data_IF_516657112247
#
_entry.id   IF_516657112247
#
_cell.length_a   1.000
_cell.length_b   1.000
_cell.length_c   1.000
_cell.angle_alpha   90.00
_cell.angle_beta   90.00
_cell.angle_gamma   90.00
#
_symmetry.space_group_name_H-M   'P 1'
#
loop_
_entity.id
_entity.type
_entity.pdbx_description
1 polymer ?
#
# COMPACT_ATOMS: atom_id res chain seq x y z
N UNK A 1 -4.12 13.97 5.77
CA UNK A 1 -4.10 12.60 5.67
C UNK A 1 -4.17 12.34 4.11
N UNK A 2 -3.15 11.52 4.20
CA UNK A 2 -2.38 10.84 2.93
C UNK A 2 -2.38 9.81 2.55
N UNK A 3 -3.11 9.15 2.40
CA UNK A 3 -3.74 7.83 2.30
C UNK A 3 -4.37 7.63 0.56
N UNK A 4 -4.34 7.91 -0.15
CA UNK A 4 -4.86 7.47 -1.40
C UNK A 4 -5.50 6.04 -2.18
N UNK A 5 -6.34 5.58 -2.26
CA UNK A 5 -6.86 4.39 -2.39
C UNK A 5 -7.36 4.21 -3.95
N UNK A 6 -7.09 3.73 -4.49
CA UNK A 6 -7.79 3.24 -5.89
C UNK A 6 -8.46 1.85 -6.18
N UNK A 7 -8.84 1.83 -6.14
CA UNK A 7 -9.88 0.07 -6.52
C UNK A 7 -10.09 -0.48 -7.41
N UNK A 8 -9.31 -1.84 -7.83
CA UNK A 8 -9.27 -1.70 -9.18
C UNK A 8 -9.35 -1.05 -10.63
N UNK A 9 -7.63 -0.45 -10.17
CA UNK A 9 -7.21 0.45 -11.38
C UNK A 9 -7.22 -0.76 -12.82
N UNK A 10 -7.56 0.26 -14.09
CA UNK A 10 -7.23 -0.52 -15.25
C UNK A 10 -6.11 -1.32 -15.41
N UNK A 11 -5.98 -2.19 -16.66
CA UNK A 11 -4.57 -2.93 -16.56
C UNK A 11 -3.29 -1.78 -17.36
N UNK A 12 -4.38 -0.65 -17.90
CA UNK A 12 -3.94 -0.08 -18.97
C UNK A 12 -3.41 1.22 -18.09
N UNK A 13 -4.09 1.47 -17.45
CA UNK A 13 -3.36 2.34 -15.96
C UNK A 13 -2.36 2.19 -15.67
N UNK A 14 -2.47 0.61 -15.17
CA UNK A 14 -1.13 0.25 -14.31
C UNK A 14 0.02 -0.03 -15.14
N UNK A 15 -0.08 -0.17 -16.55
CA UNK A 15 0.85 -0.58 -17.59
C UNK A 15 1.66 0.77 -17.89
N UNK A 16 0.70 2.01 -17.45
CA UNK A 16 1.41 3.41 -17.95
C UNK A 16 2.13 3.87 -17.24
N UNK A 17 2.15 3.37 -15.74
CA UNK A 17 2.68 3.82 -14.47
C UNK A 17 3.83 2.59 -14.37
N UNK A 18 4.18 1.84 -15.34
CA UNK A 18 5.33 0.84 -15.34
C UNK A 18 5.22 0.04 -13.65
N UNK A 19 3.77 -0.29 -13.44
CA UNK A 19 3.65 -0.90 -11.95
C UNK A 19 4.41 -2.28 -12.12
N UNK A 20 4.37 -2.82 -13.20
CA UNK A 20 4.52 -4.59 -13.19
C UNK A 20 6.70 -4.37 -13.03
N UNK A 21 6.67 -3.24 -13.09
CA UNK A 21 8.55 -3.13 -13.31
C UNK A 21 8.75 -2.62 -11.89
N UNK A 22 8.13 -2.43 -11.15
CA UNK A 22 8.50 -2.28 -9.57
C UNK A 22 8.83 -3.22 -9.21
N UNK A 23 9.94 -2.73 -7.72
CA UNK A 23 10.39 -4.03 -7.00
C UNK A 23 9.17 -4.61 -6.21
N UNK A 24 9.06 -5.75 -5.61
CA UNK A 24 8.28 -6.61 -5.11
C UNK A 24 8.87 -6.78 -3.67
N UNK A 25 7.49 -6.33 -2.36
CA UNK A 25 7.83 -6.44 -1.65
C UNK A 25 6.94 -7.60 -0.57
N UNK A 26 7.49 -8.51 0.32
CA UNK A 26 6.45 -9.60 0.77
C UNK A 26 6.53 -9.42 1.98
N UNK A 27 5.36 -9.97 3.53
CA UNK A 27 5.52 -9.94 4.33
C UNK A 27 4.45 -10.50 4.97
N UNK A 28 4.43 -11.73 5.91
CA UNK A 28 4.12 -12.45 6.76
C UNK A 28 2.56 -12.13 7.28
N UNK A 29 1.32 -12.14 7.63
CA UNK A 29 0.59 -11.33 8.92
C UNK A 29 1.30 -11.46 10.09
N UNK A 30 1.23 -9.42 10.60
CA UNK A 30 2.07 -9.31 10.96
C UNK A 30 1.39 -8.07 11.66
N UNK A 31 1.62 -7.46 13.08
CA UNK A 31 1.34 -5.97 13.17
C UNK A 31 2.90 -5.15 13.26
N UNK A 32 3.04 -3.95 12.59
CA UNK A 32 4.17 -3.06 12.74
C UNK A 32 3.84 -1.52 12.82
N UNK A 33 4.26 -0.84 13.46
CA UNK A 33 4.61 0.72 13.05
C UNK A 33 5.73 0.99 11.64
N UNK A 34 5.16 1.97 11.06
CA UNK A 34 5.58 2.79 9.83
C UNK A 34 5.55 3.82 9.32
N UNK A 35 6.75 4.35 8.91
CA UNK A 35 6.98 5.57 8.71
C UNK A 35 7.40 5.46 7.45
N UNK A 36 6.53 7.05 6.61
CA UNK A 36 6.76 6.86 5.40
C UNK A 36 7.39 8.39 5.02
N UNK A 37 8.73 8.42 4.75
CA UNK A 37 9.41 9.26 4.99
C UNK A 37 9.48 10.30 3.37
N UNK A 38 9.25 9.26 2.52
CA UNK A 38 8.98 10.09 1.15
C UNK A 38 7.56 9.49 0.68
N UNK A 39 7.25 10.32 -0.41
CA UNK A 39 6.05 9.30 -1.18
C UNK A 39 6.20 8.28 -1.24
N UNK A 40 5.25 6.77 -0.84
CA UNK A 40 5.27 5.91 -2.12
C UNK A 40 3.94 5.35 -2.16
N UNK A 41 3.57 4.81 -3.46
CA UNK A 41 2.87 4.70 -4.41
C UNK A 41 2.94 2.58 -4.36
N UNK A 42 2.22 2.07 -4.10
CA UNK A 42 2.07 0.58 -4.10
C UNK A 42 0.96 0.11 -4.98
N UNK A 43 1.14 -1.16 -5.65
CA UNK A 43 -0.11 -1.70 -5.83
C UNK A 43 0.09 -3.41 -5.16
N UNK A 44 -1.33 -3.64 -4.92
CA UNK A 44 -1.06 -5.05 -4.04
C UNK A 44 -1.71 -6.05 -4.86
N UNK A 45 -0.92 -7.20 -4.50
CA UNK A 45 -0.86 -8.29 -5.54
C UNK A 45 -1.76 -9.42 -4.63
N UNK A 46 -1.86 -9.52 -3.76
CA UNK A 46 -1.98 -10.44 -2.84
C UNK A 46 -1.68 -10.02 -1.54
N UNK A 47 -2.98 -10.42 -0.81
CA UNK A 47 -3.43 -10.38 0.69
C UNK A 47 -4.31 -8.96 1.05
N UNK A 48 -4.19 -8.80 2.34
CA UNK A 48 -5.21 -8.01 2.85
C UNK A 48 -4.60 -7.31 4.37
N UNK A 49 -4.68 -5.94 4.22
CA UNK A 49 -4.09 -5.11 5.37
C UNK A 49 -5.01 -4.17 6.05
N UNK A 50 -5.09 -3.64 7.52
CA UNK A 50 -5.50 -2.66 7.72
C UNK A 50 -4.33 -1.39 7.78
N UNK A 51 -4.39 -0.61 7.53
CA UNK A 51 -3.15 0.60 8.13
C UNK A 51 -4.29 2.06 8.58
N UNK A 52 -3.78 2.36 9.97
CA UNK A 52 -4.14 3.10 10.99
C UNK A 52 -3.33 4.69 10.56
N UNK A 53 -3.62 5.44 10.27
CA UNK A 53 -2.41 6.40 9.87
C UNK A 53 -2.67 7.04 11.71
N UNK A 54 -1.33 7.86 12.02
CA UNK A 54 -1.97 8.76 13.23
C UNK A 54 -2.70 9.76 13.12
N UNK A 55 -3.55 9.70 14.21
CA UNK A 55 -4.14 10.40 14.67
C UNK A 55 -5.93 10.81 13.39
N UNK A 56 -5.97 9.45 12.71
CA UNK A 56 -6.80 9.01 11.67
C UNK A 56 -7.47 8.01 11.64
N UNK A 57 -8.71 7.56 10.86
CA UNK A 57 -9.30 7.03 10.63
C UNK A 57 -8.76 5.69 10.06
N UNK A 58 -8.76 4.02 10.17
CA UNK A 58 -8.31 3.39 9.69
C UNK A 58 -8.79 2.44 8.35
N UNK A 59 -7.65 2.46 7.18
CA UNK A 59 -8.55 2.27 6.13
C UNK A 59 -7.84 0.45 6.37
N UNK A 60 -8.53 -0.50 4.95
CA UNK A 60 -8.59 -1.36 4.91
C UNK A 60 -7.97 -1.37 3.16
N UNK A 61 -6.70 -2.46 2.76
CA UNK A 61 -6.58 -2.00 1.74
C UNK A 61 -6.00 -4.02 1.15
N UNK A 62 -6.37 -4.17 0.09
CA UNK A 62 -6.29 -5.55 -0.33
C UNK A 62 -5.73 -5.59 -1.87
N UNK A 63 -5.39 -7.26 -2.47
CA UNK A 63 -5.33 -7.46 -3.62
C UNK A 63 -5.96 -6.42 -4.82
N UNK A 64 -5.18 -6.18 -6.34
CA UNK A 64 -5.90 -4.98 -7.19
C UNK A 64 -6.29 -3.29 -6.59
N UNK A 65 -5.86 -2.97 -4.98
CA UNK A 65 -5.55 -1.69 -4.85
C UNK A 65 -4.19 -0.88 -5.10
N UNK A 66 -4.34 0.43 -6.27
CA UNK A 66 -2.92 0.87 -6.22
C UNK A 66 -3.75 2.37 -5.18
N UNK A 67 -2.15 1.86 -3.91
CA UNK A 67 -2.14 3.03 -2.78
C UNK A 67 -1.31 3.91 -3.17
N UNK A 68 -1.76 4.96 -2.66
CA UNK A 68 -0.35 6.12 -2.46
C UNK A 68 -0.52 6.84 -1.00
N UNK A 69 0.72 6.26 -0.52
CA UNK A 69 1.08 6.79 0.68
C UNK A 69 1.65 8.33 1.16
N UNK A 70 1.22 9.28 1.88
CA UNK A 70 2.21 10.93 1.49
C UNK A 70 3.36 10.37 2.70
N UNK A 71 4.35 11.77 1.81
CA UNK A 71 5.02 11.72 2.61
C UNK A 71 5.15 11.97 4.17
N UNK A 72 5.83 11.64 5.22
CA UNK A 72 5.97 12.27 6.96
C UNK A 72 4.59 11.68 7.45
N UNK A 73 3.84 10.73 7.17
CA UNK A 73 3.03 9.54 6.65
C UNK A 73 3.50 8.44 8.33
N UNK A 74 2.87 8.58 9.37
CA UNK A 74 3.34 7.34 10.16
C UNK A 74 2.27 6.71 10.60
N UNK A 75 2.25 5.45 10.42
CA UNK A 75 0.87 4.46 10.68
C UNK A 75 0.89 3.20 11.02
N UNK A 76 0.16 2.24 11.82
CA UNK A 76 0.41 1.01 11.85
C UNK A 76 -0.12 0.05 10.54
N UNK A 77 0.91 -0.95 10.63
CA UNK A 77 0.33 -1.58 9.63
C UNK A 77 0.09 -2.84 10.52
N UNK A 78 -1.60 -3.72 10.32
CA UNK A 78 -1.68 -4.61 10.52
C UNK A 78 -2.62 -5.71 9.04
N UNK A 79 -1.19 -6.38 9.22
CA UNK A 79 -1.58 -8.03 7.89
C UNK A 79 -2.38 -8.64 7.99
N UNK A 80 -3.60 -8.46 7.70
CA UNK A 80 -4.41 -9.25 8.15
C UNK A 80 -4.09 -10.97 6.83
N UNK A 81 -3.98 -10.94 5.89
CA UNK A 81 -3.26 -11.97 5.27
C UNK A 81 -2.29 -11.55 4.08
N UNK A 82 -1.06 -12.57 4.31
CA UNK A 82 0.39 -12.02 3.56
C UNK A 82 0.38 -10.95 2.42
N UNK A 83 0.90 -10.23 2.62
CA UNK A 83 0.98 -9.23 1.34
C UNK A 83 2.00 -9.27 1.05
N UNK A 84 1.50 -9.16 -1.12
CA UNK A 84 2.88 -8.94 -2.14
C UNK A 84 2.48 -7.60 -2.34
N UNK A 85 3.10 -7.41 -2.99
CA UNK A 85 3.22 -5.76 -3.75
C UNK A 85 4.44 -5.24 -4.41
N UNK A 86 3.93 -4.86 -5.85
CA UNK A 86 4.87 -3.18 -6.37
C UNK A 86 4.66 -2.59 -5.47
N UNK A 87 5.94 -1.77 -5.34
CA UNK A 87 6.40 -0.48 -5.23
C UNK A 87 7.23 0.68 -5.70
N UNK A 88 6.77 1.58 -5.25
CA UNK A 88 7.90 3.08 -5.77
C UNK A 88 8.36 3.97 -4.63
N UNK A 89 9.37 4.42 -4.67
CA UNK A 89 9.33 5.53 -3.93
C UNK A 89 9.13 6.63 -4.67
#
# INVERSE_FOLDING_TARGET
>A
MNIDIEHQPDKAQLESLGVFNWPIWEKEASTFPWTYYEEEICYILQGKAVVTPEGGPSVEIGAGDLVTFGADLRCMWHIVEPIRKHYRL
#
